data_IF_138588149841
#
_entry.id   IF_138588149841
#
_cell.length_a   1.000
_cell.length_b   1.000
_cell.length_c   1.000
_cell.angle_alpha   90.00
_cell.angle_beta   90.00
_cell.angle_gamma   90.00
#
_symmetry.space_group_name_H-M   'P 1'
#
loop_
_entity.id
_entity.type
_entity.pdbx_description
1 polymer ?
#
# COMPACT_ATOMS: atom_id res chain seq x y z
N UNK A 1 0.91 -59.92 7.85
CA UNK A 1 1.01 -58.90 7.27
C UNK A 1 -0.46 -57.93 7.11
N UNK A 2 -0.29 -56.72 7.38
CA UNK A 2 -1.23 -55.61 7.63
C UNK A 2 -0.72 -54.34 7.61
N UNK A 3 -1.43 -53.70 5.99
CA UNK A 3 -0.62 -52.49 5.43
C UNK A 3 0.09 -51.41 6.46
N UNK A 4 1.12 -50.67 6.44
CA UNK A 4 0.99 -49.33 7.42
C UNK A 4 0.42 -48.17 6.03
N UNK A 5 -0.80 -47.47 6.51
CA UNK A 5 -1.01 -46.58 5.39
C UNK A 5 0.10 -45.62 5.51
N UNK A 6 0.78 -45.33 4.33
CA UNK A 6 1.01 -44.06 3.60
C UNK A 6 0.42 -42.79 4.22
N UNK A 7 0.53 -42.22 4.85
CA UNK A 7 -0.06 -40.62 5.18
C UNK A 7 0.41 -39.46 3.57
N UNK A 8 -0.30 -39.63 2.79
CA UNK A 8 0.09 -38.43 2.20
C UNK A 8 -0.46 -37.36 2.53
N UNK A 9 0.77 -36.60 3.11
CA UNK A 9 0.63 -34.80 3.60
C UNK A 9 0.29 -33.92 2.54
N UNK A 10 -0.87 -34.26 2.03
CA UNK A 10 -1.27 -33.01 0.87
C UNK A 10 -1.11 -31.66 1.27
N UNK A 11 -0.09 -31.58 0.92
CA UNK A 11 0.25 -30.13 1.23
C UNK A 11 -0.65 -29.16 -0.37
N UNK A 12 -1.53 -28.32 0.71
CA UNK A 12 -2.64 -27.71 0.22
C UNK A 12 -1.48 -26.26 0.02
N UNK A 13 -1.02 -26.23 -1.15
CA UNK A 13 -0.21 -24.81 -1.80
C UNK A 13 -1.32 -23.65 -1.76
N UNK A 14 -1.44 -22.65 -0.86
CA UNK A 14 -3.04 -21.62 -1.05
C UNK A 14 -2.57 -21.43 -3.01
N UNK A 15 -3.35 -21.28 -3.32
CA UNK A 15 -3.72 -21.22 -5.03
C UNK A 15 -4.09 -19.51 -4.72
N UNK A 16 -3.12 -18.82 -4.69
CA UNK A 16 -3.27 -17.19 -4.87
C UNK A 16 -4.05 -16.74 -6.20
N UNK A 17 -5.00 -16.97 -6.32
CA UNK A 17 -5.21 -16.63 -8.24
C UNK A 17 -5.46 -15.37 -8.42
N UNK A 18 -4.70 -15.22 -9.43
CA UNK A 18 -4.50 -13.78 -9.98
C UNK A 18 -5.35 -12.88 -10.34
N UNK A 19 -6.04 -12.07 -9.66
CA UNK A 19 -7.36 -11.13 -9.88
C UNK A 19 -6.48 -10.36 -11.07
N UNK A 20 -7.06 -10.28 -12.15
CA UNK A 20 -6.97 -9.16 -13.31
C UNK A 20 -7.62 -8.26 -13.58
N UNK A 21 -8.95 -7.97 -12.72
CA UNK A 21 -9.40 -6.83 -12.28
C UNK A 21 -8.80 -5.80 -11.59
N UNK A 22 -8.85 -4.32 -12.52
CA UNK A 22 -8.08 -3.13 -12.23
C UNK A 22 -8.43 -2.83 -10.85
N UNK A 23 -7.19 -1.72 -10.61
CA UNK A 23 -7.89 -1.02 -8.96
C UNK A 23 -8.68 -0.49 -9.45
N UNK A 24 -10.03 -0.13 -7.90
CA UNK A 24 -11.35 0.57 -8.38
C UNK A 24 -10.82 1.98 -8.33
N UNK A 25 -11.71 2.61 -9.52
CA UNK A 25 -11.77 3.93 -9.70
C UNK A 25 -11.61 4.92 -8.67
N UNK A 26 -11.73 4.92 -7.42
CA UNK A 26 -11.86 5.68 -6.51
C UNK A 26 -10.59 5.67 -5.65
N UNK A 27 -9.55 4.93 -6.31
CA UNK A 27 -8.37 4.91 -5.17
C UNK A 27 -7.44 5.61 -6.38
N UNK A 28 -7.83 5.96 -7.42
CA UNK A 28 -7.11 6.95 -8.92
C UNK A 28 -6.84 8.25 -8.33
N UNK A 29 -5.44 8.56 -8.39
CA UNK A 29 -5.04 10.32 -8.62
C UNK A 29 -4.74 9.80 -7.51
N UNK A 30 -4.10 11.65 -7.16
CA UNK A 30 -3.15 11.81 -5.84
C UNK A 30 -3.56 12.44 -4.48
N UNK A 31 -3.33 11.83 -3.73
CA UNK A 31 -4.04 11.54 -2.80
C UNK A 31 -2.66 12.61 -1.19
N UNK A 32 -3.23 13.64 -0.91
CA UNK A 32 -2.81 14.34 0.36
C UNK A 32 -2.84 13.95 1.73
N UNK A 33 -2.54 13.57 2.73
CA UNK A 33 -2.77 13.34 3.93
C UNK A 33 -3.19 14.72 4.58
N UNK A 34 -4.25 14.39 5.20
CA UNK A 34 -5.08 15.92 6.11
C UNK A 34 -4.86 15.95 7.27
N UNK A 35 -4.81 14.74 8.12
CA UNK A 35 -4.98 14.58 9.22
C UNK A 35 -4.81 12.99 9.97
N UNK A 36 -4.10 12.43 11.50
CA UNK A 36 -4.04 11.37 11.04
C UNK A 36 -4.72 11.22 13.05
N UNK A 37 -5.44 9.91 13.16
CA UNK A 37 -5.55 9.17 14.26
C UNK A 37 -4.62 8.37 14.88
N UNK A 38 -4.12 8.38 15.78
CA UNK A 38 -3.23 7.44 16.57
C UNK A 38 -1.89 7.15 16.29
N UNK A 39 -1.54 8.15 14.55
CA UNK A 39 0.02 7.72 14.24
C UNK A 39 1.39 7.91 14.91
N UNK A 40 1.45 8.88 16.27
CA UNK A 40 1.93 9.27 17.00
C UNK A 40 2.29 7.87 18.24
N UNK A 41 1.73 7.15 18.17
CA UNK A 41 1.30 5.89 19.28
C UNK A 41 1.91 4.58 17.99
N UNK A 42 1.35 4.80 17.06
CA UNK A 42 2.11 3.97 15.86
C UNK A 42 3.53 4.20 15.68
N UNK A 43 4.22 5.24 15.50
CA UNK A 43 5.55 5.42 15.27
C UNK A 43 6.36 5.06 16.72
N UNK A 44 5.96 5.34 17.79
CA UNK A 44 6.58 4.91 18.57
C UNK A 44 6.41 3.08 19.00
N UNK A 45 5.20 2.12 18.81
CA UNK A 45 5.27 0.57 18.47
C UNK A 45 6.17 0.49 17.68
N UNK A 46 6.54 1.21 16.57
CA UNK A 46 7.72 1.44 15.33
C UNK A 46 9.00 1.44 16.16
N UNK A 47 8.84 1.77 17.53
CA UNK A 47 10.40 2.33 18.00
C UNK A 47 11.15 3.76 17.58
N UNK A 48 10.12 4.56 16.83
CA UNK A 48 10.37 5.87 16.48
C UNK A 48 10.86 7.04 17.89
N UNK A 49 12.28 7.44 18.04
CA UNK A 49 12.29 8.45 18.81
C UNK A 49 11.30 9.71 18.94
N UNK A 50 10.71 10.14 19.91
CA UNK A 50 10.12 11.43 20.01
C UNK A 50 10.28 12.53 18.79
N UNK A 51 11.57 13.18 18.41
CA UNK A 51 11.92 14.12 17.70
C UNK A 51 11.53 13.74 16.46
N UNK A 52 12.34 12.36 15.50
CA UNK A 52 12.15 11.56 14.63
C UNK A 52 10.50 11.69 14.38
N UNK A 53 9.52 11.13 15.34
CA UNK A 53 8.03 11.28 15.49
C UNK A 53 7.50 12.08 14.73
N UNK A 54 7.92 13.19 15.44
CA UNK A 54 7.06 15.01 14.97
C UNK A 54 7.79 15.01 13.28
N UNK A 55 8.68 14.71 13.10
CA UNK A 55 9.05 15.18 11.55
C UNK A 55 8.06 14.28 10.75
N UNK A 56 8.16 12.84 10.62
CA UNK A 56 7.48 12.24 10.07
C UNK A 56 5.90 12.16 10.12
N UNK A 57 5.36 13.60 10.92
CA UNK A 57 4.03 13.26 11.21
C UNK A 57 3.85 14.75 10.58
N UNK A 58 4.69 16.05 10.59
CA UNK A 58 4.50 16.73 9.61
C UNK A 58 4.81 16.80 8.34
N UNK A 59 5.68 15.20 7.72
CA UNK A 59 6.04 14.74 6.50
C UNK A 59 5.26 13.68 5.93
N UNK A 60 3.73 13.52 6.66
CA UNK A 60 2.86 12.71 6.12
C UNK A 60 3.00 12.09 4.47
N UNK A 61 3.06 10.85 4.32
CA UNK A 61 3.08 10.26 2.83
C UNK A 61 1.85 10.32 1.82
N UNK A 62 2.21 11.25 0.75
CA UNK A 62 1.11 11.91 -0.75
C UNK A 62 1.50 10.20 -1.26
N UNK A 63 0.33 10.35 -1.74
CA UNK A 63 -0.11 9.16 -2.48
C UNK A 63 -0.08 8.97 -4.27
N UNK A 64 0.24 8.39 -4.77
CA UNK A 64 -0.22 8.33 -6.11
C UNK A 64 -0.56 7.37 -7.04
N UNK A 65 -1.69 6.33 -7.37
CA UNK A 65 -2.32 5.37 -7.91
C UNK A 65 -2.73 6.07 -9.40
N UNK A 66 -2.29 5.35 -10.50
CA UNK A 66 -1.98 5.47 -11.32
C UNK A 66 -2.39 3.99 -11.93
N UNK A 67 -3.61 3.92 -12.80
CA UNK A 67 -4.06 3.17 -13.48
C UNK A 67 -3.64 2.83 -14.40
N UNK A 68 -2.63 1.07 -14.93
CA UNK A 68 -2.78 1.11 -16.41
C UNK A 68 -3.66 -0.25 -16.74
N UNK A 69 -3.46 -0.72 -18.04
CA UNK A 69 -4.85 -1.79 -18.50
C UNK A 69 -5.39 -2.81 -17.33
N UNK A 70 -4.42 -3.63 -16.57
CA UNK A 70 -4.49 -4.69 -16.18
C UNK A 70 -3.58 -4.39 -14.90
N UNK A 71 -2.80 -3.29 -14.70
CA UNK A 71 -2.11 -3.19 -13.63
C UNK A 71 -2.27 -1.82 -13.41
N UNK A 72 -1.47 -1.35 -11.95
CA UNK A 72 -1.86 0.05 -11.60
C UNK A 72 -0.02 0.71 -11.10
N UNK A 73 0.07 1.67 -10.99
CA UNK A 73 1.47 2.01 -10.23
C UNK A 73 1.23 2.53 -9.27
N UNK A 74 1.95 2.89 -8.61
CA UNK A 74 1.79 3.59 -6.84
C UNK A 74 3.14 4.67 -6.61
N UNK A 75 3.26 5.69 -6.52
CA UNK A 75 4.23 6.68 -6.27
C UNK A 75 3.98 7.28 -4.57
N UNK A 76 4.80 6.97 -3.66
CA UNK A 76 4.76 6.88 -2.55
C UNK A 76 5.53 8.38 -2.27
N UNK A 77 5.02 9.85 -1.75
CA UNK A 77 6.04 10.94 -1.51
C UNK A 77 6.20 11.41 -0.05
N UNK A 78 7.33 11.81 0.65
CA UNK A 78 7.21 12.70 1.15
C UNK A 78 8.68 13.42 1.56
N UNK A 79 7.96 14.78 1.82
CA UNK A 79 8.93 15.74 1.20
C UNK A 79 9.77 15.92 0.10
N UNK A 80 11.05 15.55 -0.21
CA UNK A 80 11.64 15.46 -1.58
C UNK A 80 12.27 14.37 -1.75
N UNK A 81 11.33 13.06 -0.65
CA UNK A 81 11.71 11.49 -0.95
C UNK A 81 10.71 10.82 -1.82
N UNK A 82 10.59 9.91 -2.63
CA UNK A 82 9.58 9.21 -3.70
C UNK A 82 9.99 7.90 -3.40
N UNK A 83 9.19 7.01 -3.73
CA UNK A 83 9.50 5.35 -3.75
C UNK A 83 8.10 5.24 -4.52
N UNK A 84 8.59 4.72 -6.16
CA UNK A 84 7.80 4.22 -7.19
C UNK A 84 7.59 2.97 -7.05
N UNK A 85 6.62 2.63 -7.67
CA UNK A 85 6.42 0.76 -7.81
C UNK A 85 5.23 0.37 -9.10
N UNK A 86 5.95 -0.31 -9.93
CA UNK A 86 5.46 0.39 -11.45
C UNK A 86 4.65 -1.19 -11.56
N UNK A 87 3.69 -1.23 -12.80
CA UNK A 87 2.99 -2.43 -12.95
C UNK A 87 2.59 -3.45 -11.84
N UNK A 88 1.68 -3.13 -10.75
CA UNK A 88 1.46 -3.82 -9.23
C UNK A 88 0.09 -4.74 -10.28
N UNK A 89 -0.20 -5.89 -9.41
CA UNK A 89 -1.26 -6.42 -9.77
C UNK A 89 -1.71 -6.66 -8.09
N UNK A 90 -3.44 -6.71 -8.24
CA UNK A 90 -3.99 -7.44 -7.29
C UNK A 90 -3.29 -8.88 -7.22
N UNK A 91 -3.61 -9.71 -5.72
CA UNK A 91 -3.05 -11.08 -5.79
C UNK A 91 -1.32 -11.42 -6.30
N UNK A 92 -0.90 -10.36 -6.53
CA UNK A 92 0.51 -10.84 -6.95
C UNK A 92 1.58 -10.01 -5.86
N UNK A 93 2.59 -11.00 -5.22
CA UNK A 93 3.25 -10.35 -4.79
C UNK A 93 4.53 -10.03 -5.52
N UNK A 94 4.98 -8.57 -5.18
CA UNK A 94 6.01 -8.04 -5.57
C UNK A 94 7.27 -7.82 -4.89
N UNK A 95 8.64 -7.44 -4.91
CA UNK A 95 9.72 -7.02 -4.07
C UNK A 95 10.41 -5.46 -4.68
N UNK A 96 10.19 -4.85 -3.58
CA UNK A 96 10.73 -3.43 -3.47
C UNK A 96 11.10 -2.68 -2.49
N UNK A 97 11.52 -1.40 -2.73
CA UNK A 97 12.25 -0.54 -1.63
C UNK A 97 11.18 0.02 -1.26
N UNK A 98 11.00 0.39 0.30
CA UNK A 98 10.07 1.18 0.88
C UNK A 98 10.60 2.72 1.15
N UNK A 99 9.74 3.51 1.78
CA UNK A 99 10.47 4.53 2.50
C UNK A 99 11.54 4.77 3.25
N UNK A 100 11.80 3.61 3.76
CA UNK A 100 12.57 3.28 4.73
C UNK A 100 13.92 3.38 4.69
N UNK A 101 13.89 3.24 3.12
CA UNK A 101 14.85 2.39 2.21
C UNK A 101 15.41 1.10 2.31
N UNK A 102 14.58 0.44 3.08
CA UNK A 102 14.73 -0.93 3.27
C UNK A 102 13.67 -1.69 2.06
N UNK A 103 14.11 -2.87 1.55
CA UNK A 103 13.39 -3.91 0.85
C UNK A 103 12.17 -4.75 1.55
N UNK A 104 11.46 -4.91 1.03
CA UNK A 104 9.79 -5.81 1.51
C UNK A 104 9.61 -6.52 0.30
N UNK A 105 8.81 -7.53 0.65
CA UNK A 105 7.85 -7.78 -0.02
C UNK A 105 6.29 -7.15 0.26
N UNK A 106 5.66 -7.33 -0.69
CA UNK A 106 4.37 -6.57 -0.90
C UNK A 106 2.92 -7.47 -1.64
N UNK A 107 1.92 -7.66 -0.80
CA UNK A 107 0.77 -8.28 -1.71
C UNK A 107 -0.12 -7.28 -1.37
N UNK A 108 -1.01 -6.75 -2.74
CA UNK A 108 -2.02 -6.11 -2.86
C UNK A 108 -3.17 -7.28 -2.94
N UNK A 109 -4.20 -7.15 -2.34
CA UNK A 109 -5.48 -7.90 -2.14
C UNK A 109 -6.87 -7.00 -2.15
N UNK A 110 -7.66 -7.73 -2.40
CA UNK A 110 -9.16 -7.05 -2.25
C UNK A 110 -9.74 -7.25 -1.06
N UNK A 111 -10.38 -5.78 -0.26
CA UNK A 111 -11.15 -6.43 1.26
C UNK A 111 -12.31 -6.00 0.91
N UNK A 112 -13.68 -6.47 1.86
CA UNK A 112 -14.72 -6.07 1.54
C UNK A 112 -15.04 -4.66 1.32
N UNK A 113 -14.46 -3.85 1.90
CA UNK A 113 -14.37 -2.21 2.04
C UNK A 113 -13.44 -1.49 1.03
N UNK A 114 -12.23 -2.47 0.12
CA UNK A 114 -11.50 -1.35 -0.62
C UNK A 114 -10.36 -2.22 -0.75
N UNK A 115 -8.94 -1.93 -0.07
CA UNK A 115 -7.64 -2.74 -0.91
C UNK A 115 -6.79 -2.80 0.64
N UNK A 116 -6.32 -4.40 0.80
CA UNK A 116 -5.41 -4.29 1.24
C UNK A 116 -3.99 -4.81 0.95
N UNK A 117 -3.00 -3.93 1.83
CA UNK A 117 -1.57 -4.11 1.22
C UNK A 117 -1.21 -5.13 2.66
N UNK A 118 -0.20 -6.27 2.50
CA UNK A 118 0.57 -6.69 3.54
C UNK A 118 1.94 -6.88 2.89
N UNK A 119 2.99 -5.74 3.87
CA UNK A 119 4.27 -5.83 3.77
C UNK A 119 5.03 -6.98 4.85
N UNK A 120 5.57 -7.53 4.02
CA UNK A 120 5.95 -9.01 4.43
C UNK A 120 7.59 -8.75 4.34
N UNK A 121 8.62 -9.32 6.05
CA UNK A 121 9.94 -9.02 5.70
C UNK A 121 10.26 -9.55 5.14
N UNK A 122 11.66 -9.27 4.33
CA UNK A 122 12.64 -9.76 3.00
C UNK A 122 13.46 -11.48 3.62
N UNK A 123 13.26 -11.50 4.90
CA UNK A 123 13.97 -12.68 5.54
C UNK A 123 13.26 -13.81 5.91
N UNK A 124 12.40 -13.23 6.83
CA UNK A 124 11.04 -14.40 7.60
C UNK A 124 10.02 -14.26 6.87
N UNK A 125 9.49 -13.58 5.85
CA UNK A 125 8.39 -13.60 5.32
C UNK A 125 7.21 -13.54 6.02
N UNK A 126 7.58 -12.79 7.41
CA UNK A 126 6.23 -12.86 7.92
C UNK A 126 5.63 -11.53 8.13
N UNK A 127 4.32 -10.98 8.21
CA UNK A 127 3.99 -9.60 8.05
C UNK A 127 4.20 -8.82 9.09
N UNK A 128 5.40 -8.06 8.51
CA UNK A 128 5.44 -6.96 9.58
C UNK A 128 4.50 -5.62 9.57
N UNK A 129 3.76 -5.25 8.36
CA UNK A 129 2.46 -4.28 8.80
C UNK A 129 1.79 -4.28 7.72
N UNK A 130 0.55 -4.37 8.06
CA UNK A 130 -0.61 -4.39 7.08
C UNK A 130 -1.65 -2.86 6.66
N UNK A 131 -1.79 -2.55 5.78
CA UNK A 131 -2.57 -1.33 5.18
C UNK A 131 -3.85 -1.71 4.95
N UNK A 132 -4.80 -1.02 5.24
CA UNK A 132 -6.34 -1.16 5.12
C UNK A 132 -6.56 0.10 3.91
N UNK A 133 -6.86 0.15 2.89
CA UNK A 133 -7.49 1.47 1.92
C UNK A 133 -8.66 1.49 2.16
N UNK A 134 -9.10 2.68 2.35
CA UNK A 134 -10.78 2.61 2.69
C UNK A 134 -11.28 3.87 1.97
N UNK A 135 -12.45 3.98 0.90
CA UNK A 135 -12.43 5.41 0.07
C UNK A 135 -13.80 5.68 0.64
N UNK A 136 -14.19 6.54 1.60
CA UNK A 136 -15.30 7.35 2.41
C UNK A 136 -15.29 8.70 2.13
N UNK A 137 -16.26 8.97 0.92
CA UNK A 137 -16.18 10.39 0.80
C UNK A 137 -16.27 11.27 1.79
N UNK A 138 -15.26 12.42 2.04
CA UNK A 138 -14.45 13.50 1.06
C UNK A 138 -12.92 12.43 0.71
N UNK A 139 -13.09 11.37 1.91
CA UNK A 139 -11.26 10.77 2.29
C UNK A 139 -11.17 9.53 2.00
N UNK A 140 -9.96 9.43 1.07
CA UNK A 140 -9.20 8.17 1.17
C UNK A 140 -8.32 7.62 2.58
N UNK A 141 -8.91 6.81 3.28
CA UNK A 141 -8.85 6.47 4.83
C UNK A 141 -7.55 5.29 4.41
N UNK A 142 -6.51 5.48 5.05
CA UNK A 142 -5.57 4.67 5.54
C UNK A 142 -5.38 3.71 6.94
N UNK A 143 -5.50 2.80 7.11
CA UNK A 143 -5.44 1.83 8.43
C UNK A 143 -4.24 1.12 8.31
N UNK A 144 -3.14 1.70 8.89
CA UNK A 144 -1.97 1.20 9.15
C UNK A 144 -1.35 0.54 10.37
N UNK A 145 -1.48 -0.79 10.57
CA UNK A 145 -1.54 -1.40 11.95
C UNK A 145 0.16 -2.77 11.96
N UNK A 146 0.47 -1.74 13.05
CA UNK A 146 1.72 -2.67 13.15
C UNK A 146 1.97 -2.84 14.71
N UNK A 147 2.51 -4.51 14.77
CA UNK A 147 2.38 -5.36 16.40
C UNK A 147 1.00 -4.63 16.78
N UNK A 148 -0.35 -4.75 16.38
CA UNK A 148 -1.57 -5.11 16.93
C UNK A 148 -1.75 -3.22 16.99
N UNK A 149 -1.16 -2.15 16.81
CA UNK A 149 -0.84 -0.80 17.17
C UNK A 149 -1.15 -0.15 15.83
N UNK A 150 -2.84 0.45 15.61
CA UNK A 150 -3.41 0.73 14.28
C UNK A 150 -3.39 2.24 14.39
N UNK A 151 -3.07 2.88 13.49
CA UNK A 151 -3.20 4.56 13.08
C UNK A 151 -4.25 4.60 12.07
N UNK A 152 -5.04 5.99 11.78
CA UNK A 152 -5.60 5.66 10.63
C UNK A 152 -5.27 6.94 9.78
N UNK A 153 -4.72 7.55 8.57
CA UNK A 153 -4.36 8.72 8.26
C UNK A 153 -5.12 8.73 6.68
N UNK A 154 -5.76 9.92 6.81
CA UNK A 154 -6.81 10.56 5.95
C UNK A 154 -6.03 11.59 5.22
N UNK A 155 -6.41 11.07 4.11
CA UNK A 155 -6.19 11.49 2.75
C UNK A 155 -7.05 12.50 1.96
N UNK A 156 -7.17 13.94 0.77
CA UNK A 156 -7.62 13.92 0.25
C UNK A 156 -7.39 13.94 -0.89
N UNK A 157 -8.10 13.97 -1.92
CA UNK A 157 -7.97 14.10 -3.64
C UNK A 157 -7.62 15.40 -3.84
N UNK A 158 -6.46 15.57 -4.07
CA UNK A 158 -5.73 16.26 -5.48
C UNK A 158 -6.53 16.78 -6.56
N UNK A 159 -7.36 17.52 -6.87
CA UNK A 159 -8.49 17.74 -7.93
C UNK A 159 -7.39 18.45 -8.83
N UNK A 160 -6.28 19.62 -8.71
CA UNK A 160 -5.56 20.07 -9.43
C UNK A 160 -4.45 19.50 -10.19
N UNK A 161 -4.32 18.15 -10.35
CA UNK A 161 -3.53 17.11 -10.82
C UNK A 161 -4.45 15.90 -12.12
N UNK A 162 -5.51 16.34 -12.28
CA UNK A 162 -6.85 15.41 -13.58
C UNK A 162 -6.05 16.00 -14.43
N UNK A 163 -5.59 17.11 -15.40
CA UNK A 163 -5.61 17.29 -16.63
C UNK A 163 -3.95 16.92 -16.91
N UNK A 164 -4.18 16.29 -18.18
CA UNK A 164 -2.92 15.81 -18.68
C UNK A 164 -2.52 16.86 -19.67
N UNK A 165 -1.43 17.70 -19.41
CA UNK A 165 -0.84 18.76 -20.31
C UNK A 165 -0.75 18.25 -21.49
N UNK A 166 -1.91 18.50 -22.12
CA UNK A 166 -2.39 18.29 -23.65
C UNK A 166 -0.85 19.33 -23.85
N UNK A 167 -0.24 18.63 -24.83
CA UNK A 167 1.03 19.33 -25.66
C UNK A 167 0.30 19.76 -26.57
N UNK A 168 0.50 21.52 -26.41
CA UNK A 168 0.76 22.39 -27.60
C UNK A 168 1.56 21.93 -28.98
N UNK A 169 0.88 21.11 -29.37
CA UNK A 169 1.47 21.22 -30.61
C UNK A 169 0.33 20.82 -31.94
N UNK A 170 -0.13 22.33 -32.36
CA UNK A 170 -0.75 22.08 -33.68
C UNK A 170 -1.58 23.35 -33.51
N UNK A 171 -1.23 24.89 -33.51
CA UNK A 171 -1.85 25.58 -34.49
C UNK A 171 -0.79 27.38 -34.51
N UNK A 172 0.28 26.49 -35.32
CA UNK A 172 0.57 28.13 -36.11
C UNK A 172 1.41 27.43 -37.42
#
# INVERSE_FOLDING_TARGET
MKLVALSLLCLIKPTISEDKRPIPDDFLGTWIPSHDENLNKLLEAKQYGWAIRQILMLNMVKKTFVRNKNTFNITLTTGQRASSWDRMQINKMFKSYYLDGLRYYFLFDRSEHGLLLQVFNEQTFEIKETVHFQYEEPFLQMYVTYNNVTACIYHYKDEKRLEPKITLMELA
#
